data_IF_110921014649
#
_entry.id   IF_110921014649
#
_cell.length_a   1.000
_cell.length_b   1.000
_cell.length_c   1.000
_cell.angle_alpha   90.00
_cell.angle_beta   90.00
_cell.angle_gamma   90.00
#
_symmetry.space_group_name_H-M   'P 1'
#
loop_
_entity.id
_entity.type
_entity.pdbx_description
1 polymer ?
#
# COMPACT_ATOMS: atom_id res chain seq x y z
N UNK A 1 -6.86 14.89 -22.71
CA UNK A 1 -6.42 13.96 -21.20
C UNK A 1 -5.05 14.38 -21.80
N UNK A 2 -4.50 15.02 -21.12
CA UNK A 2 -2.36 14.66 -21.20
C UNK A 2 -1.97 13.30 -20.51
N UNK A 3 -1.57 12.08 -20.46
CA UNK A 3 -0.89 11.37 -19.97
C UNK A 3 -0.40 11.67 -18.74
N UNK A 4 0.49 12.94 -18.89
CA UNK A 4 1.30 13.37 -17.87
C UNK A 4 0.47 13.64 -16.80
N UNK A 5 -1.12 14.27 -17.13
CA UNK A 5 -1.82 14.69 -15.74
C UNK A 5 -2.27 13.50 -15.21
N UNK A 6 -2.74 12.91 -15.39
CA UNK A 6 -3.07 11.56 -14.77
C UNK A 6 -1.80 10.74 -14.28
N UNK A 7 -0.89 10.59 -14.92
CA UNK A 7 0.48 9.89 -13.57
C UNK A 7 0.52 10.77 -12.67
N UNK A 8 0.93 11.89 -12.51
CA UNK A 8 0.78 12.93 -11.88
C UNK A 8 -0.03 13.39 -10.63
N UNK A 9 -1.30 12.61 -11.19
CA UNK A 9 -2.63 12.42 -9.91
C UNK A 9 -2.42 11.22 -9.18
N UNK A 10 -1.91 10.16 -9.96
CA UNK A 10 -1.52 8.84 -9.21
C UNK A 10 -0.47 8.26 -8.76
N UNK A 11 0.30 9.48 -8.93
CA UNK A 11 2.06 9.83 -7.75
C UNK A 11 1.19 10.98 -6.60
N UNK A 12 0.68 11.44 -7.20
CA UNK A 12 0.27 12.26 -5.70
C UNK A 12 -0.34 11.26 -4.53
N UNK A 13 -1.41 10.37 -5.30
CA UNK A 13 -2.45 8.87 -4.39
C UNK A 13 -1.86 8.19 -3.50
N UNK A 14 -0.07 8.39 -4.41
CA UNK A 14 0.35 7.04 -3.43
C UNK A 14 1.39 7.73 -2.96
N UNK A 15 1.62 8.96 -3.11
CA UNK A 15 2.44 9.71 -1.60
C UNK A 15 1.22 10.16 -0.84
N UNK A 16 -0.29 10.28 -0.71
CA UNK A 16 -1.20 10.21 0.30
C UNK A 16 -1.73 8.65 0.64
N UNK A 17 -1.51 7.90 0.22
CA UNK A 17 -1.11 6.69 0.74
C UNK A 17 -0.35 5.98 1.75
N UNK A 18 0.81 6.61 1.18
CA UNK A 18 2.02 6.44 2.25
C UNK A 18 2.17 7.06 3.47
N UNK A 19 2.26 8.42 3.23
CA UNK A 19 1.42 8.96 4.64
C UNK A 19 0.33 8.28 5.16
N UNK A 20 -0.27 8.35 5.14
CA UNK A 20 -1.47 7.09 5.61
C UNK A 20 -1.33 6.11 6.54
N UNK A 21 -0.35 5.05 5.93
CA UNK A 21 0.26 4.11 6.00
C UNK A 21 1.19 4.37 6.94
N UNK A 22 2.13 5.17 7.27
CA UNK A 22 3.31 5.44 8.44
C UNK A 22 2.73 6.80 9.23
N UNK A 23 1.89 7.35 9.10
CA UNK A 23 1.30 8.73 10.19
C UNK A 23 0.81 7.58 11.48
N UNK A 24 -0.46 6.49 11.28
CA UNK A 24 -0.46 5.73 12.34
C UNK A 24 0.59 5.40 13.42
N UNK A 25 1.17 4.63 12.66
CA UNK A 25 2.38 3.89 13.75
C UNK A 25 3.01 4.73 14.11
N UNK A 26 3.46 6.12 13.50
CA UNK A 26 4.08 7.41 14.26
C UNK A 26 3.76 8.02 14.98
N UNK A 27 2.29 8.34 15.16
CA UNK A 27 1.79 8.78 15.86
C UNK A 27 1.09 7.73 17.31
N UNK A 28 1.18 6.52 17.10
CA UNK A 28 0.40 5.79 17.86
C UNK A 28 1.84 5.39 19.07
N UNK A 29 2.65 4.49 18.29
CA UNK A 29 4.21 3.90 18.83
C UNK A 29 4.61 4.67 19.73
N UNK A 30 4.40 6.12 20.06
CA UNK A 30 5.14 6.76 21.92
C UNK A 30 4.00 6.53 22.65
N UNK A 31 2.60 6.60 22.51
CA UNK A 31 1.28 6.19 23.19
C UNK A 31 1.81 4.80 24.24
N UNK A 32 1.95 5.36 25.71
CA UNK A 32 1.57 3.76 26.61
C UNK A 32 0.20 3.64 26.92
N UNK A 33 -0.28 2.91 26.36
CA UNK A 33 -1.50 2.58 26.18
C UNK A 33 -1.55 1.07 25.81
N UNK A 34 -2.37 0.62 26.71
CA UNK A 34 -2.76 -1.52 26.54
C UNK A 34 -4.02 -1.13 26.03
N UNK A 35 -4.59 -2.13 25.31
CA UNK A 35 -5.59 -2.48 24.22
C UNK A 35 -6.07 -3.65 24.88
N UNK A 36 -5.49 -4.53 25.40
CA UNK A 36 -5.94 -6.00 25.99
C UNK A 36 -5.72 -6.80 25.13
N UNK A 37 -5.26 -6.10 23.83
CA UNK A 37 -5.30 -7.32 22.36
C UNK A 37 -3.74 -8.21 22.54
N UNK A 38 -4.15 -9.51 22.25
CA UNK A 38 -2.99 -10.49 21.81
C UNK A 38 -1.90 -9.90 21.43
N UNK A 39 -0.72 -9.43 21.32
CA UNK A 39 0.11 -8.56 20.50
C UNK A 39 0.99 -9.38 19.87
N UNK A 40 1.29 -10.85 20.31
CA UNK A 40 1.37 -11.73 18.53
C UNK A 40 0.56 -12.32 17.81
N UNK A 41 -1.03 -12.03 18.12
CA UNK A 41 -2.07 -12.52 17.02
C UNK A 41 -2.27 -11.67 16.22
N UNK A 42 -1.88 -9.96 16.70
CA UNK A 42 -1.80 -9.22 15.78
C UNK A 42 -0.79 -8.81 14.73
N UNK A 43 0.22 -9.25 15.38
CA UNK A 43 1.72 -9.36 14.54
C UNK A 43 1.40 -10.14 13.71
N UNK A 44 0.93 -11.86 14.04
CA UNK A 44 0.63 -12.54 12.70
C UNK A 44 -0.47 -12.85 11.74
N UNK A 45 -1.44 -12.04 12.25
CA UNK A 45 -2.77 -11.12 11.64
C UNK A 45 -1.70 -10.56 10.33
N UNK A 46 -0.80 -9.28 10.76
CA UNK A 46 -0.53 -8.50 10.14
C UNK A 46 0.92 -9.11 8.98
N UNK A 47 1.33 -10.09 9.68
CA UNK A 47 1.94 -10.80 8.78
C UNK A 47 1.46 -11.60 7.01
N UNK A 48 0.14 -11.91 7.80
CA UNK A 48 -0.39 -12.84 7.07
C UNK A 48 -1.24 -11.71 5.80
N UNK A 49 -0.77 -10.67 6.35
CA UNK A 49 -2.17 -9.44 5.25
C UNK A 49 -1.11 -8.43 3.95
N UNK A 50 0.03 -9.50 4.34
CA UNK A 50 1.20 -9.05 3.00
C UNK A 50 0.64 -9.50 2.29
N UNK A 51 0.40 -11.22 2.26
CA UNK A 51 0.01 -11.90 1.20
C UNK A 51 -0.94 -11.80 0.20
N UNK A 52 -1.97 -10.78 0.01
CA UNK A 52 -2.99 -10.42 -0.46
C UNK A 52 -2.62 -9.24 -1.28
N UNK A 53 -1.81 -8.40 -1.03
CA UNK A 53 -0.80 -7.80 -1.32
C UNK A 53 0.20 -7.77 -2.66
N UNK A 54 0.55 -8.89 -2.26
CA UNK A 54 1.53 -9.54 -3.65
C UNK A 54 0.82 -9.86 -4.96
N UNK A 55 -0.75 -10.82 -4.48
CA UNK A 55 -1.54 -11.23 -5.62
C UNK A 55 -1.90 -10.37 -6.09
N UNK A 56 -2.42 -9.01 -5.43
CA UNK A 56 -3.16 -8.13 -6.26
C UNK A 56 -1.75 -7.02 -7.10
N UNK A 57 -0.53 -7.10 -6.91
CA UNK A 57 0.85 -6.68 -7.70
C UNK A 57 0.36 -8.01 -9.11
N UNK A 58 -0.02 -8.79 -9.02
CA UNK A 58 -0.14 -9.13 -10.69
C UNK A 58 -1.24 -8.46 -11.72
N UNK A 59 -2.54 -7.68 -10.76
CA UNK A 59 -3.65 -7.67 -11.57
C UNK A 59 -3.23 -5.78 -12.22
N UNK A 60 -1.95 -5.08 -10.92
CA UNK A 60 -1.90 -3.98 -11.29
C UNK A 60 -0.52 -4.42 -12.86
N UNK A 61 0.15 -5.15 -12.83
CA UNK A 61 1.08 -5.52 -13.90
C UNK A 61 0.19 -5.61 -14.84
N UNK A 62 -0.89 -6.14 -15.08
CA UNK A 62 -2.16 -6.64 -16.63
C UNK A 62 -2.09 -5.24 -16.34
N UNK A 63 -3.07 -4.18 -15.81
CA UNK A 63 -3.15 -2.91 -16.11
C UNK A 63 -2.27 -1.95 -16.66
N UNK A 64 -1.20 -2.04 -16.06
CA UNK A 64 0.12 -1.88 -16.43
C UNK A 64 0.70 -2.16 -18.34
N UNK A 65 0.66 -3.06 -18.65
CA UNK A 65 0.48 -3.54 -20.02
C UNK A 65 -0.65 -3.00 -20.81
N UNK A 66 -1.74 -3.17 -20.12
CA UNK A 66 -2.74 -2.84 -21.13
C UNK A 66 -2.29 -1.55 -21.26
N UNK A 67 -2.07 -0.59 -20.44
CA UNK A 67 -1.86 0.48 -20.51
C UNK A 67 -0.79 1.46 -21.84
N UNK A 68 0.18 0.03 -22.37
CA UNK A 68 1.34 0.06 -22.81
C UNK A 68 0.75 0.28 -24.99
N UNK A 69 -0.60 -0.14 -24.90
CA UNK A 69 -1.06 -0.52 -26.05
C UNK A 69 -1.30 1.24 -26.55
N UNK A 70 -0.88 0.99 -27.54
CA UNK A 70 -1.14 2.71 -28.74
C UNK A 70 -2.33 3.09 -28.98
N UNK A 71 -3.15 2.01 -29.02
CA UNK A 71 -5.16 2.43 -29.39
C UNK A 71 -5.41 3.25 -28.47
N UNK A 72 -5.95 4.65 -29.30
CA UNK A 72 -6.70 5.46 -28.35
C UNK A 72 -8.46 5.32 -28.00
N UNK A 73 -8.47 4.38 -28.49
CA UNK A 73 -10.05 3.64 -28.14
C UNK A 73 -9.65 3.12 -27.07
N UNK A 74 -10.83 3.87 -25.93
CA UNK A 74 -10.75 2.63 -24.35
C UNK A 74 -9.33 3.45 -23.43
N UNK A 75 -8.33 4.71 -24.14
CA UNK A 75 -7.49 4.57 -23.35
C UNK A 75 -7.18 5.27 -21.73
N UNK A 76 -8.88 6.24 -21.51
CA UNK A 76 -9.40 6.21 -20.09
C UNK A 76 -10.03 5.38 -19.05
N UNK A 77 -10.73 4.48 -20.09
CA UNK A 77 -11.05 2.85 -19.18
C UNK A 77 -9.69 2.25 -19.17
N UNK A 78 -8.63 2.20 -19.75
CA UNK A 78 -7.27 1.62 -19.12
C UNK A 78 -6.99 2.33 -17.94
N UNK A 79 -6.52 3.64 -17.64
CA UNK A 79 -6.10 4.75 -16.53
C UNK A 79 -6.73 4.53 -15.93
N UNK A 80 -8.73 4.07 -15.78
CA UNK A 80 -9.16 4.12 -14.21
C UNK A 80 -9.05 2.36 -14.07
N UNK A 81 -8.79 1.78 -15.00
CA UNK A 81 -8.45 0.57 -13.94
C UNK A 81 -7.22 0.12 -13.77
N UNK A 82 -6.33 0.78 -14.20
CA UNK A 82 -4.70 0.71 -13.78
C UNK A 82 -5.01 1.70 -12.19
N UNK A 83 -5.68 3.12 -11.66
CA UNK A 83 -6.18 3.38 -10.61
C UNK A 83 -6.31 2.12 -9.69
N UNK A 84 -7.72 1.87 -9.92
CA UNK A 84 -8.29 0.43 -9.20
C UNK A 84 -7.24 -0.08 -8.89
N UNK A 85 -7.21 -1.07 -9.54
CA UNK A 85 -5.49 -1.36 -9.40
C UNK A 85 -4.37 -1.42 -8.31
N UNK A 86 -3.75 -0.27 -8.42
CA UNK A 86 -3.31 0.50 -7.75
C UNK A 86 -4.09 0.80 -5.93
N UNK A 87 -4.95 1.69 -5.91
CA UNK A 87 -5.77 1.84 -4.81
C UNK A 87 -5.75 0.52 -4.20
N UNK A 88 -6.42 -0.67 -5.09
CA UNK A 88 -6.31 -2.14 -4.17
C UNK A 88 -5.39 -2.49 -3.81
N UNK A 89 -3.95 -2.51 -4.21
CA UNK A 89 -2.80 -3.10 -4.16
C UNK A 89 -2.20 -2.44 -2.71
N UNK A 90 -2.36 -0.91 -2.57
CA UNK A 90 -1.85 0.27 -1.67
C UNK A 90 -3.12 -0.15 -0.40
N UNK A 91 -4.18 -0.28 -0.38
CA UNK A 91 -4.96 -1.01 0.15
C UNK A 91 -4.34 -1.88 1.30
N UNK A 92 -4.26 -3.02 0.59
CA UNK A 92 -3.44 -4.25 1.41
C UNK A 92 -1.92 -4.04 1.70
N UNK A 93 -1.53 -3.23 1.18
CA UNK A 93 -0.19 -3.13 1.24
C UNK A 93 -0.08 -2.11 2.98
N UNK A 94 -1.20 -1.55 3.49
CA UNK A 94 -1.41 -0.40 4.01
C UNK A 94 -1.55 -1.17 5.71
N UNK A 95 -2.61 -2.06 5.10
CA UNK A 95 -2.78 -2.91 6.15
C UNK A 95 -1.95 -3.48 7.33
N UNK A 96 -0.98 -4.30 7.13
CA UNK A 96 0.02 -4.25 7.97
C UNK A 96 0.94 -3.27 8.99
N UNK A 97 0.63 -2.19 8.65
CA UNK A 97 1.19 -0.89 9.28
C UNK A 97 0.24 -0.38 10.12
N UNK A 98 -1.05 -0.52 9.93
CA UNK A 98 -1.89 0.03 11.00
C UNK A 98 -2.25 -0.91 11.95
N UNK A 99 -1.73 -2.58 11.49
CA UNK A 99 -1.71 -3.50 12.68
C UNK A 99 -0.52 -2.98 13.54
N UNK A 100 0.50 -2.48 12.93
CA UNK A 100 2.01 -2.60 13.89
C UNK A 100 1.33 -1.63 14.79
N UNK A 101 0.55 -0.55 13.77
CA UNK A 101 0.32 0.68 15.49
C UNK A 101 -0.76 0.41 16.48
N UNK A 102 -1.91 -0.84 16.04
CA UNK A 102 -2.45 -2.17 16.85
C UNK A 102 -1.27 -2.09 18.14
N UNK A 103 -0.66 -2.96 17.66
CA UNK A 103 -0.10 -3.90 18.18
C UNK A 103 1.05 -3.03 18.96
N UNK A 104 1.34 -1.58 18.48
CA UNK A 104 2.62 -0.87 19.90
C UNK A 104 1.62 -0.39 20.91
N UNK A 105 0.08 0.18 20.33
CA UNK A 105 -0.78 0.12 21.97
C UNK A 105 -0.90 -1.36 22.05
N UNK A 106 -0.72 -2.14 22.38
CA UNK A 106 -0.71 -3.52 23.04
C UNK A 106 0.69 -4.28 23.51
N UNK A 107 1.45 -3.52 23.17
CA UNK A 107 2.48 -3.88 23.99
C UNK A 107 3.58 -4.42 23.16
N UNK A 108 3.12 -4.81 21.59
CA UNK A 108 4.19 -5.56 20.83
C UNK A 108 5.01 -5.03 20.71
N UNK A 109 6.64 -5.79 20.91
CA UNK A 109 7.76 -5.20 20.89
C UNK A 109 8.28 -4.57 19.61
N UNK A 110 9.30 -3.51 19.44
CA UNK A 110 9.05 -2.70 18.51
C UNK A 110 9.87 -2.83 17.45
N UNK A 111 10.60 -4.75 17.75
CA UNK A 111 11.22 -4.83 16.41
C UNK A 111 10.19 -5.40 15.36
N UNK A 112 9.17 -6.13 16.44
CA UNK A 112 7.95 -6.95 15.14
C UNK A 112 6.78 -5.77 14.53
N UNK A 113 6.68 -4.39 15.47
CA UNK A 113 6.04 -3.38 14.63
C UNK A 113 7.41 -2.66 13.59
N UNK A 114 8.23 -2.80 13.81
CA UNK A 114 8.98 -2.25 12.54
C UNK A 114 9.00 -3.45 11.21
N UNK A 115 9.31 -4.75 11.29
CA UNK A 115 8.75 -5.77 10.67
C UNK A 115 7.51 -5.31 10.16
N UNK A 116 6.85 -5.36 10.10
CA UNK A 116 5.69 -4.66 9.45
C UNK A 116 5.57 -3.74 8.66
N UNK A 117 6.05 -2.34 9.15
CA UNK A 117 5.91 -1.35 8.84
C UNK A 117 7.33 -1.49 7.46
N UNK A 118 8.20 -1.96 7.63
CA UNK A 118 9.10 -2.52 6.69
C UNK A 118 8.44 -3.21 5.31
N UNK A 119 7.49 -4.05 5.85
CA UNK A 119 6.72 -5.33 4.78
C UNK A 119 6.03 -4.15 4.31
N UNK A 120 5.15 -3.40 4.79
CA UNK A 120 4.53 -2.25 4.28
C UNK A 120 4.87 -1.59 3.20
N UNK A 121 6.19 -1.02 3.62
CA UNK A 121 7.03 -0.41 3.07
C UNK A 121 7.51 -0.65 1.68
N UNK A 122 8.24 -2.00 1.37
CA UNK A 122 8.50 -2.83 0.40
C UNK A 122 7.14 -3.02 -0.85
N UNK A 123 5.80 -3.59 0.24
CA UNK A 123 4.88 -3.86 -0.67
C UNK A 123 4.21 -2.25 -1.33
N UNK A 124 4.73 -1.12 -0.63
CA UNK A 124 3.67 0.12 -1.61
C UNK A 124 5.00 0.66 -2.23
N UNK A 125 6.60 0.22 -2.31
CA UNK A 125 7.22 0.27 -3.64
C UNK A 125 6.77 -0.48 -5.03
N UNK A 126 5.86 -1.64 -4.50
CA UNK A 126 5.92 -2.14 -5.54
C UNK A 126 4.95 -1.29 -6.77
N UNK A 127 4.00 -0.72 -6.25
CA UNK A 127 3.04 -0.18 -6.50
C UNK A 127 3.37 1.70 -6.82
N UNK A 128 4.53 1.41 -7.20
CA UNK A 128 4.73 3.13 -7.78
C UNK A 128 5.11 2.58 -9.27
N UNK A 129 4.46 3.49 -10.01
CA UNK A 129 4.06 3.58 -11.69
C UNK A 129 5.66 4.33 -12.14
N UNK A 130 6.11 3.10 -13.22
CA UNK A 130 7.75 3.18 -13.21
C UNK A 130 7.61 4.59 -14.21
N UNK A 131 9.00 5.49 -14.48
CA UNK A 131 8.86 6.53 -15.67
C UNK A 131 9.36 5.85 -16.42
N UNK A 132 9.14 4.71 -16.84
CA UNK A 132 9.50 4.36 -18.13
C UNK A 132 8.54 3.88 -19.00
N UNK A 133 7.31 4.22 -18.70
CA UNK A 133 6.07 3.36 -19.56
C UNK A 133 4.74 4.54 -20.23
N UNK A 134 5.59 5.46 -20.66
CA UNK A 134 5.50 6.42 -21.61
C UNK A 134 6.34 6.64 -22.58
#
# INVERSE_FOLDING_TARGET
MKRTEERTRLNRLWWFWLALCLLPWLLLGPIDFNLGLPPMAIFITGLFALFPSLKAFSSFKRALFALEERDQAGERERWAALQKAQVLGLYWAALPAWLAALGSLSGLGGVACLLLVFGSLMTFFLYRIPRQVL
#
